data_IF_364971547040
#
_entry.id   IF_364971547040
#
_cell.length_a   1.000
_cell.length_b   1.000
_cell.length_c   1.000
_cell.angle_alpha   90.00
_cell.angle_beta   90.00
_cell.angle_gamma   90.00
#
_symmetry.space_group_name_H-M   'P 1'
#
loop_
_entity.id
_entity.type
_entity.pdbx_description
1 polymer ?
#
# COMPACT_ATOMS: atom_id res chain seq x y z
N UNK A 1 -3.60 4.46 -34.94
CA UNK A 1 -4.29 5.16 -33.97
C UNK A 1 -4.65 5.15 -32.22
N UNK A 2 -4.14 4.81 -31.75
CA UNK A 2 -4.27 4.52 -29.98
C UNK A 2 -4.69 5.80 -29.67
N UNK A 3 -5.96 5.40 -28.33
CA UNK A 3 -6.50 6.64 -27.62
C UNK A 3 -5.34 6.90 -26.48
N UNK A 4 -5.08 8.10 -26.40
CA UNK A 4 -4.72 8.29 -25.44
C UNK A 4 -5.30 8.03 -23.76
N UNK A 5 -4.49 7.12 -23.11
CA UNK A 5 -4.94 6.94 -21.54
C UNK A 5 -5.02 8.15 -21.10
N UNK A 6 -5.91 8.72 -21.25
CA UNK A 6 -6.03 9.78 -19.69
C UNK A 6 -5.99 9.44 -18.22
N UNK A 7 -5.01 9.85 -17.61
CA UNK A 7 -4.71 9.55 -16.34
C UNK A 7 -6.00 10.35 -15.81
N UNK A 8 -6.88 9.51 -14.33
CA UNK A 8 -8.05 10.00 -13.97
C UNK A 8 -6.65 11.46 -13.30
N UNK A 9 -7.22 12.75 -13.86
CA UNK A 9 -7.16 13.90 -13.02
C UNK A 9 -8.63 13.85 -12.07
N UNK A 10 -8.40 13.33 -10.72
CA UNK A 10 -9.38 13.61 -10.08
C UNK A 10 -9.99 15.08 -9.55
N UNK A 11 -9.13 15.86 -9.70
CA UNK A 11 -9.95 17.28 -10.23
C UNK A 11 -9.86 17.37 -8.45
N UNK A 12 -9.56 17.23 -7.46
CA UNK A 12 -10.05 17.61 -6.11
C UNK A 12 -8.88 18.68 -5.93
N UNK A 13 -9.38 20.28 -6.01
CA UNK A 13 -8.92 21.32 -5.49
C UNK A 13 -9.60 20.93 -4.12
N UNK A 14 -8.44 20.88 -3.14
CA UNK A 14 -8.77 20.64 -1.63
C UNK A 14 -8.63 22.45 -1.22
N UNK A 15 -9.09 22.92 -1.29
CA UNK A 15 -9.08 24.48 -0.11
C UNK A 15 -9.14 23.60 1.47
N UNK A 16 -7.71 23.50 1.50
CA UNK A 16 -7.35 23.75 2.87
C UNK A 16 -6.38 23.90 3.28
N UNK A 17 -5.77 25.21 3.60
CA UNK A 17 -5.24 26.04 4.17
C UNK A 17 -5.07 25.48 5.63
N UNK A 18 -4.00 24.82 5.87
CA UNK A 18 -3.74 24.46 7.54
C UNK A 18 -3.65 23.25 7.67
N UNK A 19 -2.92 22.11 7.21
CA UNK A 19 -2.75 20.77 7.67
C UNK A 19 -1.21 20.54 7.29
N UNK A 20 -0.38 21.54 8.35
CA UNK A 20 1.15 21.34 8.67
C UNK A 20 1.55 19.49 8.54
N UNK A 21 2.65 20.09 7.76
CA UNK A 21 3.93 18.90 7.28
C UNK A 21 3.67 18.38 8.75
N UNK A 22 3.54 17.20 9.75
CA UNK A 22 3.49 16.43 10.49
C UNK A 22 5.01 15.35 10.03
N UNK A 23 6.37 16.08 10.37
CA UNK A 23 7.35 15.13 10.35
C UNK A 23 7.18 15.07 11.81
N UNK A 24 6.73 13.86 11.97
CA UNK A 24 7.17 13.03 13.36
C UNK A 24 8.56 12.79 13.36
N UNK A 25 9.54 13.86 13.36
CA UNK A 25 10.87 13.51 14.34
C UNK A 25 10.73 12.54 15.64
N UNK A 26 10.33 11.18 15.85
CA UNK A 26 9.86 11.04 16.99
C UNK A 26 9.55 9.14 16.68
N UNK A 27 9.50 8.75 15.52
CA UNK A 27 9.43 7.04 15.42
C UNK A 27 10.11 6.49 15.68
N UNK A 28 10.94 5.83 16.68
CA UNK A 28 11.76 5.20 17.10
C UNK A 28 11.46 3.93 16.15
N UNK A 29 12.31 4.02 14.86
CA UNK A 29 12.43 2.60 13.89
C UNK A 29 13.34 1.76 14.72
N UNK A 30 13.18 0.75 15.07
CA UNK A 30 14.23 -0.65 15.47
C UNK A 30 14.38 -1.31 14.18
N UNK A 31 15.45 -1.07 13.33
CA UNK A 31 16.27 -1.20 12.18
C UNK A 31 16.65 -2.81 12.72
N UNK A 32 16.11 -4.32 12.55
CA UNK A 32 16.70 -5.20 12.74
C UNK A 32 17.38 -6.06 11.57
N UNK A 33 18.01 -6.32 11.22
CA UNK A 33 18.26 -6.77 9.45
C UNK A 33 19.51 -8.19 9.50
N UNK A 34 19.51 -8.76 8.52
CA UNK A 34 20.28 -9.27 7.65
C UNK A 34 21.04 -8.92 6.35
N UNK A 35 20.93 -7.31 6.87
CA UNK A 35 21.97 -6.34 6.16
C UNK A 35 23.60 -6.25 6.96
N UNK A 36 24.60 -6.06 6.14
CA UNK A 36 25.73 -5.73 6.79
C UNK A 36 25.74 -5.24 8.07
N UNK A 37 26.06 -5.05 9.61
CA UNK A 37 26.29 -3.99 10.32
C UNK A 37 26.71 -2.80 10.22
N UNK A 38 27.80 -2.49 9.31
CA UNK A 38 28.14 -1.09 8.95
C UNK A 38 27.10 -0.68 8.04
N UNK A 39 26.69 -0.84 6.81
CA UNK A 39 25.95 -0.20 6.06
C UNK A 39 24.38 0.02 6.52
N UNK A 40 24.20 -0.43 8.03
CA UNK A 40 22.99 0.06 9.31
C UNK A 40 23.30 1.15 10.11
N UNK A 41 24.47 1.06 10.03
CA UNK A 41 25.12 2.05 11.62
C UNK A 41 25.31 3.21 10.80
N UNK A 42 25.24 3.28 8.88
CA UNK A 42 25.59 4.24 8.41
C UNK A 42 24.72 5.28 8.58
N UNK A 43 24.77 6.42 7.61
CA UNK A 43 23.82 7.68 7.19
C UNK A 43 22.66 7.22 7.14
N UNK A 44 21.53 7.97 6.99
CA UNK A 44 19.99 7.63 6.57
C UNK A 44 20.25 6.99 5.09
N UNK A 45 20.87 8.23 4.04
CA UNK A 45 20.97 7.15 2.76
C UNK A 45 21.79 6.26 2.50
N UNK A 46 22.66 5.92 3.11
CA UNK A 46 23.56 4.50 3.13
C UNK A 46 22.46 3.53 3.76
N UNK A 47 21.58 3.38 4.56
CA UNK A 47 20.66 2.39 4.43
C UNK A 47 19.59 2.22 3.07
N UNK A 48 19.23 3.63 3.06
CA UNK A 48 18.03 3.57 1.77
C UNK A 48 18.46 3.22 1.02
N UNK A 49 20.16 3.47 0.76
CA UNK A 49 20.67 2.52 -0.53
C UNK A 49 20.62 1.03 -0.10
N UNK A 50 20.97 0.81 0.47
CA UNK A 50 20.85 -0.66 0.73
C UNK A 50 19.87 -1.18 1.11
N UNK A 51 18.41 -0.98 1.47
CA UNK A 51 17.19 -1.45 1.60
C UNK A 51 16.69 -1.28 -0.26
N UNK A 52 17.46 0.00 -0.84
CA UNK A 52 16.57 -0.21 -2.19
C UNK A 52 17.36 -1.39 -3.28
N UNK A 53 18.02 -2.01 -2.79
CA UNK A 53 18.89 -3.28 -3.17
C UNK A 53 18.15 -5.01 -2.86
N UNK A 54 17.33 -4.75 -2.06
CA UNK A 54 16.56 -5.71 -1.34
C UNK A 54 15.73 -6.26 -2.39
N UNK A 55 15.34 -7.55 -2.59
CA UNK A 55 14.10 -8.37 -3.21
C UNK A 55 12.94 -8.13 -2.47
N UNK A 56 12.97 -8.03 -1.07
CA UNK A 56 11.65 -8.02 -0.13
C UNK A 56 12.16 -6.72 1.11
N UNK A 57 11.63 -6.27 1.02
CA UNK A 57 11.44 -5.08 2.39
C UNK A 57 9.92 -5.83 3.20
N UNK A 58 10.26 -5.32 4.62
CA UNK A 58 9.03 -5.12 5.25
C UNK A 58 8.92 -4.56 6.07
N UNK A 59 7.64 -3.93 6.73
CA UNK A 59 7.37 -2.86 7.98
C UNK A 59 6.50 -3.69 8.73
N UNK A 60 6.61 -3.94 10.12
CA UNK A 60 5.83 -4.64 10.93
C UNK A 60 5.59 -3.53 12.18
N UNK A 61 4.58 -3.18 12.20
CA UNK A 61 3.79 -2.40 13.50
C UNK A 61 3.99 -3.19 14.58
N UNK A 62 5.07 -3.27 15.40
CA UNK A 62 5.73 -3.86 16.65
C UNK A 62 4.81 -3.07 17.90
N UNK A 63 4.42 -1.95 18.19
CA UNK A 63 3.67 -1.13 18.62
C UNK A 63 2.72 0.39 18.08
N UNK A 64 1.85 1.09 19.06
CA UNK A 64 1.34 2.11 18.58
C UNK A 64 2.30 3.13 17.42
N UNK A 65 3.62 3.28 18.10
CA UNK A 65 4.21 4.53 17.12
C UNK A 65 6.04 3.66 16.91
N UNK A 66 5.79 2.36 16.94
CA UNK A 66 7.20 1.85 16.36
C UNK A 66 6.90 1.12 15.57
N UNK A 67 7.55 1.30 14.46
CA UNK A 67 7.96 0.41 13.10
C UNK A 67 8.70 0.13 12.85
N UNK A 68 9.16 -1.09 12.92
CA UNK A 68 10.41 -1.84 12.15
C UNK A 68 10.26 -2.41 10.85
N UNK A 69 11.04 -1.51 10.02
CA UNK A 69 11.66 -1.81 8.86
C UNK A 69 12.59 -2.85 8.43
N UNK A 70 12.60 -4.32 7.66
CA UNK A 70 13.13 -5.48 7.57
C UNK A 70 13.93 -5.09 5.64
N UNK A 71 15.06 -5.61 5.34
CA UNK A 71 15.41 -5.98 3.69
C UNK A 71 15.91 -7.40 4.25
N UNK A 72 15.50 -8.06 2.87
CA UNK A 72 16.05 -9.32 2.12
C UNK A 72 16.39 -9.53 1.13
N UNK A 73 18.08 -9.47 1.10
CA UNK A 73 18.33 -9.53 -0.54
C UNK A 73 17.78 -10.92 -1.40
N UNK A 74 17.26 -12.21 -1.08
CA UNK A 74 16.95 -12.89 -1.10
C UNK A 74 15.00 -13.30 -0.91
N UNK A 75 14.12 -13.78 -1.32
CA UNK A 75 12.73 -14.33 -1.17
C UNK A 75 12.88 -15.70 -0.36
N UNK A 76 13.96 -16.53 -0.48
CA UNK A 76 13.96 -17.29 0.08
C UNK A 76 14.77 -17.12 2.01
N UNK A 77 15.27 -15.91 2.03
CA UNK A 77 15.70 -15.38 3.48
C UNK A 77 14.46 -14.94 3.95
N UNK A 78 13.59 -14.27 3.73
CA UNK A 78 12.33 -13.31 3.44
C UNK A 78 10.87 -14.77 4.43
N UNK A 79 11.54 -15.64 3.25
CA UNK A 79 10.27 -16.80 3.45
C UNK A 79 11.22 -17.21 5.10
N UNK A 80 12.06 -18.13 5.13
CA UNK A 80 12.59 -18.48 6.40
C UNK A 80 12.40 -17.87 7.57
N UNK A 81 12.43 -16.21 7.21
CA UNK A 81 12.43 -15.73 8.55
C UNK A 81 10.23 -15.68 9.00
N UNK A 82 9.81 -15.59 8.18
CA UNK A 82 8.37 -15.29 7.64
C UNK A 82 7.13 -16.41 8.75
N UNK A 83 8.18 -17.75 8.36
CA UNK A 83 7.23 -19.15 8.50
C UNK A 83 7.56 -19.22 10.67
N UNK A 84 8.32 -18.08 11.39
CA UNK A 84 8.22 -18.48 12.55
C UNK A 84 7.10 -16.94 13.43
N UNK A 85 6.26 -16.25 12.44
CA UNK A 85 5.82 -15.39 12.50
C UNK A 85 4.06 -15.35 12.48
N UNK A 86 3.44 -14.53 13.46
CA UNK A 86 1.72 -14.29 13.49
C UNK A 86 1.39 -14.23 11.88
N UNK A 87 2.17 -14.00 10.83
CA UNK A 87 0.94 -13.67 9.58
C UNK A 87 2.01 -14.18 8.88
N UNK A 88 2.48 -15.52 9.30
CA UNK A 88 3.02 -16.40 7.91
C UNK A 88 1.74 -16.97 7.19
N UNK A 89 0.59 -17.41 7.51
CA UNK A 89 -0.52 -18.01 6.87
C UNK A 89 -0.62 -16.67 5.54
N UNK A 90 -0.68 -15.56 6.64
CA UNK A 90 -1.14 -14.52 5.22
C UNK A 90 -0.71 -14.07 3.88
N UNK A 91 0.82 -13.98 4.27
CA UNK A 91 1.93 -14.24 3.49
C UNK A 91 1.72 -15.49 2.12
N UNK A 92 1.62 -16.49 2.96
CA UNK A 92 1.14 -17.63 2.06
C UNK A 92 0.38 -17.86 1.29
N UNK A 93 -0.91 -17.36 1.47
CA UNK A 93 -1.93 -17.12 1.33
C UNK A 93 -1.91 -15.91 -0.04
N UNK A 94 -1.09 -14.82 0.45
CA UNK A 94 -1.02 -13.55 -0.44
C UNK A 94 -0.23 -14.24 -1.86
N UNK A 95 0.94 -15.17 -1.74
CA UNK A 95 1.51 -15.83 -2.85
C UNK A 95 0.86 -16.79 -3.23
N UNK A 96 -0.29 -17.53 -3.13
CA UNK A 96 -0.89 -18.77 -3.56
C UNK A 96 -2.16 -17.53 -4.69
N UNK A 97 -2.69 -16.51 -4.03
CA UNK A 97 -3.34 -15.63 -4.77
C UNK A 97 -2.50 -14.94 -5.97
N UNK A 98 -1.57 -14.37 -5.92
CA UNK A 98 -0.77 -14.25 -6.77
C UNK A 98 -0.07 -15.37 -7.51
N UNK A 99 -0.10 -16.29 -7.74
CA UNK A 99 0.10 -17.35 -8.23
C UNK A 99 -0.66 -18.04 -9.43
N UNK A 100 -1.79 -18.04 -8.85
CA UNK A 100 -2.79 -18.23 -10.19
C UNK A 100 -3.55 -17.09 -10.42
N UNK A 101 -3.12 -15.83 -9.92
CA UNK A 101 -3.93 -14.87 -10.93
C UNK A 101 -2.77 -14.18 -11.39
N UNK A 102 -1.69 -14.91 -11.80
CA UNK A 102 -0.51 -14.55 -12.84
C UNK A 102 -0.87 -15.47 -14.13
N UNK A 103 -1.73 -16.45 -13.94
CA UNK A 103 -2.34 -17.46 -14.98
C UNK A 103 -3.11 -16.41 -15.98
N UNK A 104 -3.97 -15.35 -15.28
CA UNK A 104 -4.56 -14.29 -16.41
C UNK A 104 -3.90 -13.27 -16.95
N UNK A 105 -2.58 -13.30 -17.20
CA UNK A 105 -1.84 -12.23 -18.04
C UNK A 105 -1.86 -12.68 -18.75
N UNK A 106 -1.65 -14.30 -19.21
CA UNK A 106 -1.16 -14.45 -21.02
C UNK A 106 -2.83 -14.69 -21.59
N UNK A 107 -3.66 -14.90 -20.67
CA UNK A 107 -5.46 -15.20 -21.35
C UNK A 107 -5.92 -13.82 -21.83
N UNK A 108 -5.79 -13.03 -20.35
CA UNK A 108 -6.74 -12.17 -20.62
C UNK A 108 -6.66 -10.64 -19.74
N UNK A 109 -5.44 -10.22 -19.88
CA UNK A 109 -4.61 -8.97 -19.03
C UNK A 109 -5.53 -7.90 -19.35
N UNK A 110 -6.19 -7.45 -20.57
CA UNK A 110 -7.11 -5.81 -20.84
C UNK A 110 -7.88 -6.43 -19.75
N UNK A 111 -8.84 -7.42 -20.08
CA UNK A 111 -10.30 -7.56 -19.06
C UNK A 111 -10.37 -7.69 -17.84
N UNK A 112 -8.54 -8.13 -17.54
CA UNK A 112 -8.58 -8.23 -16.01
C UNK A 112 -8.56 -6.48 -15.39
N UNK A 113 -7.52 -5.77 -15.79
CA UNK A 113 -7.38 -4.27 -15.36
C UNK A 113 -8.67 -3.81 -16.09
N UNK A 114 -9.94 -4.08 -17.15
CA UNK A 114 -10.83 -3.13 -17.03
C UNK A 114 -12.09 -3.48 -16.02
N UNK A 115 -12.19 -4.76 -15.68
CA UNK A 115 -12.39 -5.08 -14.19
C UNK A 115 -12.48 -4.64 -13.04
N UNK A 116 -10.89 -4.36 -12.56
CA UNK A 116 -10.38 -3.62 -11.81
C UNK A 116 -10.35 -2.04 -11.65
N UNK A 117 -10.05 -1.89 -12.38
CA UNK A 117 -10.73 -0.40 -13.15
C UNK A 117 -11.97 0.03 -12.65
N UNK A 118 -12.94 -0.82 -12.97
CA UNK A 118 -14.28 -0.52 -12.82
C UNK A 118 -14.70 -0.41 -11.07
N UNK A 119 -14.24 -1.34 -10.39
CA UNK A 119 -14.49 -1.87 -9.30
C UNK A 119 -13.67 -0.69 -8.56
N UNK A 120 -12.57 -0.46 -8.65
CA UNK A 120 -12.02 0.84 -7.92
C UNK A 120 -12.77 2.26 -8.08
N UNK A 121 -13.34 2.32 -9.03
CA UNK A 121 -14.28 3.33 -9.60
C UNK A 121 -15.01 3.51 -8.45
N UNK A 122 -15.83 2.20 -8.51
CA UNK A 122 -17.16 2.47 -8.11
C UNK A 122 -17.32 2.45 -6.57
N UNK A 123 -16.11 1.99 -6.03
CA UNK A 123 -15.58 2.41 -4.65
C UNK A 123 -15.32 3.88 -3.98
N UNK A 124 -14.82 4.30 -5.05
CA UNK A 124 -14.58 5.69 -4.90
C UNK A 124 -15.81 6.57 -5.32
N UNK A 125 -16.85 6.37 -5.87
CA UNK A 125 -17.66 6.89 -6.10
C UNK A 125 -18.66 6.40 -4.88
N UNK A 126 -18.70 5.34 -3.91
CA UNK A 126 -19.40 5.00 -2.91
C UNK A 126 -18.89 5.83 -1.48
N UNK A 127 -17.16 6.04 -1.84
CA UNK A 127 -16.54 6.68 -0.87
C UNK A 127 -16.81 8.37 -0.98
N UNK A 128 -17.21 8.90 -1.75
CA UNK A 128 -17.13 10.10 -2.14
C UNK A 128 -19.10 10.73 -1.81
N UNK A 129 -19.94 9.67 -1.98
CA UNK A 129 -20.90 9.58 -1.46
C UNK A 129 -21.30 9.66 -0.30
N UNK A 130 -20.11 8.89 0.38
CA UNK A 130 -20.26 9.00 2.10
C UNK A 130 -19.59 10.38 2.51
N UNK A 131 -18.45 10.87 1.97
CA UNK A 131 -17.95 12.39 2.02
C UNK A 131 -18.88 13.48 2.59
N UNK A 132 -19.82 13.20 1.68
CA UNK A 132 -20.91 14.18 0.82
C UNK A 132 -21.93 14.49 1.97
N UNK A 133 -22.21 13.31 2.42
CA UNK A 133 -23.76 12.47 3.19
C UNK A 133 -23.05 13.24 4.67
N UNK A 134 -21.65 12.59 5.17
CA UNK A 134 -21.58 12.95 5.95
C UNK A 134 -20.46 14.53 6.55
N UNK A 135 -20.44 15.00 5.30
CA UNK A 135 -19.70 16.54 5.20
C UNK A 135 -18.27 16.07 6.10
N UNK A 136 -17.48 15.09 5.64
CA UNK A 136 -16.28 14.82 6.11
C UNK A 136 -14.99 15.07 4.84
N UNK A 137 -14.21 15.01 4.67
CA UNK A 137 -13.21 15.46 4.00
C UNK A 137 -13.02 13.63 3.42
N UNK A 138 -12.81 13.31 2.02
CA UNK A 138 -12.57 12.30 1.31
C UNK A 138 -11.58 11.34 1.98
N UNK A 139 -10.93 12.08 2.48
CA UNK A 139 -9.09 11.53 2.72
C UNK A 139 -9.25 11.13 4.02
N UNK A 140 -9.94 12.17 4.65
CA UNK A 140 -10.17 11.99 6.16
C UNK A 140 -10.00 10.45 7.09
N UNK A 141 -9.21 10.57 8.09
CA UNK A 141 -9.12 8.88 9.18
C UNK A 141 -10.52 8.89 9.19
N UNK A 142 -11.58 9.77 9.90
CA UNK A 142 -12.61 9.24 9.89
C UNK A 142 -13.56 8.71 9.48
N UNK A 143 -13.55 9.37 7.77
CA UNK A 143 -14.53 8.85 6.68
C UNK A 143 -13.85 7.11 6.27
N UNK A 144 -12.65 7.33 6.07
CA UNK A 144 -11.58 5.58 6.34
C UNK A 144 -12.40 4.90 6.99
N UNK A 145 -12.38 5.02 8.16
CA UNK A 145 -12.59 4.46 9.65
C UNK A 145 -13.99 4.11 9.23
N UNK A 146 -14.97 4.89 8.89
CA UNK A 146 -16.82 4.54 9.07
C UNK A 146 -16.86 3.61 7.90
N UNK A 147 -16.27 4.05 6.57
CA UNK A 147 -16.48 3.35 5.15
C UNK A 147 -15.87 1.70 5.63
N UNK A 148 -15.08 1.84 6.06
CA UNK A 148 -14.93 0.34 6.80
C UNK A 148 -14.86 -0.48 7.78
N UNK A 149 -16.17 0.14 9.00
CA UNK A 149 -16.73 -0.38 10.26
C UNK A 149 -18.21 -0.21 9.38
N UNK A 150 -19.03 -0.05 9.01
CA UNK A 150 -19.86 0.74 8.10
C UNK A 150 -20.75 1.56 9.06
N UNK A 151 -21.21 2.69 8.72
CA UNK A 151 -22.13 3.48 9.08
C UNK A 151 -23.21 3.22 10.20
N UNK A 152 -24.04 1.73 10.10
CA UNK A 152 -24.91 1.56 10.83
C UNK A 152 -24.84 0.13 10.15
N UNK A 153 -26.07 -0.62 10.93
CA UNK A 153 -26.47 -2.25 10.65
C UNK A 153 -27.26 -2.25 8.98
N UNK A 154 -27.37 -0.93 8.57
CA UNK A 154 -28.42 -1.32 7.57
C UNK A 154 -27.15 -0.52 6.02
N UNK A 155 -26.44 0.41 6.58
CA UNK A 155 -25.13 0.97 5.27
C UNK A 155 -24.00 0.16 5.50
N UNK A 156 -23.33 -0.83 5.27
CA UNK A 156 -22.47 -2.09 5.64
C UNK A 156 -20.85 -1.28 5.20
N UNK A 157 -19.93 -1.99 5.66
CA UNK A 157 -18.94 -1.59 5.14
C UNK A 157 -18.79 -1.55 3.42
N UNK A 158 -17.92 -0.43 3.26
CA UNK A 158 -17.80 -0.02 1.91
C UNK A 158 -16.43 -0.34 1.70
N UNK A 159 -15.36 -0.20 2.36
CA UNK A 159 -13.92 -0.80 2.44
C UNK A 159 -13.94 -1.74 3.57
N UNK A 160 -12.94 -2.78 3.15
CA UNK A 160 -11.85 -3.29 3.56
C UNK A 160 -10.61 -3.41 2.73
N UNK A 161 -10.07 -2.61 3.38
CA UNK A 161 -9.10 -2.11 2.11
C UNK A 161 -7.71 -1.84 2.78
N UNK A 162 -6.49 -0.90 1.76
CA UNK A 162 -5.61 -0.45 2.28
C UNK A 162 -5.65 0.65 1.10
N UNK A 163 -5.55 1.99 1.71
CA UNK A 163 -5.27 3.24 0.84
C UNK A 163 -4.11 3.58 0.83
N UNK A 164 -3.55 3.70 -0.91
CA UNK A 164 -2.54 4.13 -0.70
C UNK A 164 -2.60 5.77 -0.93
N UNK A 165 -1.28 6.65 -0.56
CA UNK A 165 -1.70 8.21 -0.80
C UNK A 165 0.14 8.64 -1.21
N UNK A 166 -0.22 9.85 -2.40
CA UNK A 166 1.54 10.26 -2.76
C UNK A 166 1.55 11.11 -1.92
N UNK A 167 3.06 11.68 -2.07
CA UNK A 167 3.73 12.69 -1.54
C UNK A 167 3.27 14.18 -1.83
N UNK A 168 2.21 14.48 -2.70
CA UNK A 168 1.79 15.46 -2.58
C UNK A 168 1.53 16.43 -1.40
N UNK A 169 1.37 18.18 -1.38
CA UNK A 169 0.93 18.30 -0.52
C UNK A 169 -0.66 17.78 0.07
N UNK A 170 -1.30 17.88 -0.46
CA UNK A 170 -2.91 17.69 -0.37
C UNK A 170 -2.85 16.14 -0.62
N UNK A 171 -1.79 15.16 -0.34
CA UNK A 171 -1.88 13.58 0.12
C UNK A 171 -3.13 12.74 -0.88
N UNK A 172 -2.84 13.03 -2.26
CA UNK A 172 -3.89 12.29 -2.72
C UNK A 172 -4.10 11.52 -2.93
N UNK A 173 -5.24 10.30 -2.55
CA UNK A 173 -5.19 9.24 -2.94
C UNK A 173 -4.84 8.71 -4.25
N UNK A 174 -3.89 8.05 -4.45
CA UNK A 174 -3.22 7.35 -6.06
C UNK A 174 -3.95 5.87 -6.46
N UNK A 175 -4.17 5.38 -5.38
CA UNK A 175 -4.94 3.68 -5.35
C UNK A 175 -5.98 3.26 -3.90
N UNK A 176 -7.37 2.83 -4.02
CA UNK A 176 -7.73 2.05 -3.09
C UNK A 176 -7.46 0.37 -3.27
N UNK A 177 -6.78 -0.08 -2.75
CA UNK A 177 -6.78 -1.89 -2.57
C UNK A 177 -7.40 -2.16 -1.71
N UNK A 178 -8.38 -3.37 -2.40
CA UNK A 178 -9.00 -4.16 -2.03
C UNK A 178 -8.57 -5.09 -1.10
N UNK A 179 -9.16 -5.45 -0.35
CA UNK A 179 -9.21 -6.64 0.56
C UNK A 179 -9.02 -8.35 -0.30
N UNK A 180 -8.20 -9.05 -0.04
CA UNK A 180 -8.39 -10.74 -0.77
C UNK A 180 -8.22 -10.66 -2.21
N UNK A 181 -8.21 -9.19 -3.00
CA UNK A 181 -8.31 -8.86 -4.52
C UNK A 181 -6.93 -8.70 -4.95
N UNK A 182 -6.15 -9.45 -5.82
CA UNK A 182 -4.80 -9.30 -6.33
C UNK A 182 -5.37 -7.64 -7.03
N UNK A 183 -4.60 -6.37 -7.68
CA UNK A 183 -4.24 -5.65 -8.02
C UNK A 183 -3.12 -5.77 -9.15
N UNK A 184 -2.96 -6.23 -10.30
CA UNK A 184 -2.18 -6.55 -11.34
C UNK A 184 -1.41 -5.40 -11.62
N UNK A 185 -2.34 -4.32 -11.79
CA UNK A 185 -1.61 -2.59 -12.34
C UNK A 185 -2.41 -1.30 -11.42
N UNK A 186 -1.61 0.05 -11.11
CA UNK A 186 -2.49 0.98 -10.74
C UNK A 186 -2.51 1.75 -11.51
N UNK A 187 -2.33 1.59 -12.63
CA UNK A 187 -2.92 2.32 -14.07
C UNK A 187 -1.77 3.95 -13.71
N UNK A 188 -2.81 4.93 -14.01
CA UNK A 188 -2.19 6.42 -13.30
C UNK A 188 -1.76 6.80 -11.88
N UNK A 189 -1.93 5.61 -11.09
CA UNK A 189 -1.24 5.28 -9.19
C UNK A 189 -0.02 5.32 -9.48
N UNK A 190 0.81 4.33 -11.02
CA UNK A 190 1.74 3.64 -11.15
C UNK A 190 3.16 4.73 -10.82
N UNK A 191 3.78 4.30 -9.77
CA UNK A 191 5.35 4.93 -9.38
C UNK A 191 5.05 6.91 -8.30
N UNK A 192 3.86 6.45 -8.00
CA UNK A 192 3.06 7.28 -7.16
C UNK A 192 3.05 7.56 -5.71
N UNK A 193 3.14 5.97 -5.46
CA UNK A 193 2.53 5.45 -3.94
C UNK A 193 4.00 5.91 -2.99
N UNK A 194 3.64 6.85 -2.12
CA UNK A 194 4.36 7.02 -0.75
C UNK A 194 3.83 6.81 0.57
N UNK A 195 2.71 7.00 1.04
CA UNK A 195 2.42 6.21 2.10
C UNK A 195 1.52 5.09 1.69
N UNK A 196 0.60 4.25 2.55
CA UNK A 196 -0.29 3.66 3.01
C UNK A 196 -0.45 3.27 4.45
N UNK A 197 -1.99 3.53 4.26
CA UNK A 197 -3.22 3.81 5.39
C UNK A 197 -3.85 2.24 5.24
N UNK A 198 -3.09 1.27 6.16
CA UNK A 198 -3.67 -0.02 5.99
C UNK A 198 -5.35 -0.15 7.11
N UNK A 199 -6.32 0.11 6.75
CA UNK A 199 -7.25 0.02 8.06
C UNK A 199 -7.86 -0.72 8.81
N UNK A 200 -7.90 -2.27 7.87
CA UNK A 200 -7.72 -4.00 8.80
C UNK A 200 -7.55 -4.96 7.88
N UNK A 201 -6.46 -4.81 7.28
CA UNK A 201 -5.81 -6.27 6.69
C UNK A 201 -4.49 -6.64 7.57
N UNK A 202 -4.47 -7.39 7.64
CA UNK A 202 -2.94 -8.38 8.50
C UNK A 202 -1.94 -8.23 7.46
N UNK A 203 -1.84 -8.29 6.22
CA UNK A 203 -0.92 -8.32 5.35
C UNK A 203 -1.25 -7.30 4.28
N UNK A 204 -0.14 -6.62 3.76
CA UNK A 204 -0.60 -5.54 2.89
C UNK A 204 0.88 -5.71 1.52
N UNK A 205 0.85 -6.66 0.44
CA UNK A 205 2.24 -6.39 0.18
C UNK A 205 2.08 -5.11 -1.41
N UNK A 206 2.78 -4.71 -1.49
CA UNK A 206 3.35 -3.95 -3.01
C UNK A 206 4.16 -4.48 -3.69
N UNK A 207 4.36 -4.21 -5.24
CA UNK A 207 5.49 -4.27 -5.96
C UNK A 207 5.70 -3.67 -6.55
N UNK A 208 7.11 -3.31 -7.12
CA UNK A 208 7.55 -2.37 -7.99
C UNK A 208 7.77 -2.15 -9.82
N UNK A 209 6.43 -3.52 -10.35
CA UNK A 209 6.34 -3.90 -11.35
C UNK A 209 5.03 -4.31 -11.36
N UNK A 210 4.39 -3.86 -12.59
CA UNK A 210 2.93 -4.53 -12.54
C UNK A 210 3.17 -6.48 -12.56
N UNK A 211 1.91 -6.80 -12.60
CA UNK A 211 1.60 -8.12 -12.31
C UNK A 211 2.42 -8.49 -11.44
N UNK A 212 2.48 -8.15 -9.72
CA UNK A 212 3.24 -8.84 -9.23
C UNK A 212 4.71 -9.00 -9.04
N UNK A 213 5.37 -8.23 -9.73
CA UNK A 213 6.45 -8.33 -10.55
C UNK A 213 7.66 -7.98 -9.75
N UNK A 214 9.18 -8.13 -9.45
CA UNK A 214 10.35 -7.21 -9.27
C UNK A 214 10.03 -7.11 -7.61
N UNK A 215 10.64 -6.11 -6.96
CA UNK A 215 11.16 -5.92 -5.61
C UNK A 215 9.55 -5.54 -5.51
N UNK A 216 9.85 -6.05 -3.30
CA UNK A 216 8.35 -6.02 -3.34
C UNK A 216 8.96 -5.42 -1.66
N UNK A 217 7.31 -4.71 -1.13
CA UNK A 217 7.54 -4.29 0.47
C UNK A 217 6.00 -4.88 0.93
N UNK A 218 5.83 -5.83 2.07
CA UNK A 218 5.25 -5.89 2.73
C UNK A 218 5.02 -5.37 3.84
N UNK A 219 3.71 -5.02 4.39
CA UNK A 219 3.47 -4.19 5.37
C UNK A 219 2.65 -5.03 6.41
N UNK A 220 3.00 -5.37 7.54
CA UNK A 220 2.27 -5.86 8.60
C UNK A 220 1.95 -5.19 9.95
N UNK A 221 0.16 -5.20 9.43
CA UNK A 221 -0.35 -4.69 10.53
C UNK A 221 -1.47 -3.57 10.06
N UNK A 222 -1.66 -2.89 10.85
CA UNK A 222 -2.82 -1.72 10.64
C UNK A 222 -2.26 -0.28 11.47
N UNK A 223 -2.43 0.60 10.63
CA UNK A 223 -2.41 1.79 10.48
C UNK A 223 -1.48 2.72 9.12
N UNK A 224 -1.10 3.78 9.34
CA UNK A 224 -0.38 4.38 8.60
C UNK A 224 1.35 3.82 7.97
N UNK A 225 1.99 3.95 7.24
CA UNK A 225 2.88 3.35 6.72
C UNK A 225 3.81 4.40 5.84
N UNK A 226 5.02 4.51 6.17
CA UNK A 226 5.70 5.58 5.37
C UNK A 226 6.12 4.62 4.71
N UNK A 227 6.30 4.89 3.16
CA UNK A 227 7.26 3.87 2.41
C UNK A 227 8.66 4.55 2.11
N UNK A 228 8.95 6.06 2.49
CA UNK A 228 9.92 6.71 2.34
C UNK A 228 11.26 5.84 3.36
N UNK A 229 10.73 5.34 4.45
CA UNK A 229 12.05 4.16 4.89
C UNK A 229 12.13 2.93 4.96
N UNK A 230 11.48 2.75 3.72
CA UNK A 230 11.82 0.98 3.34
C UNK A 230 12.64 1.57 2.10
N UNK A 231 13.25 2.47 1.50
CA UNK A 231 13.10 2.64 0.53
C UNK A 231 12.46 2.23 -0.95
N UNK A 232 10.88 2.43 -0.55
CA UNK A 232 10.39 1.75 -1.63
C UNK A 232 9.13 2.92 -2.17
N UNK A 233 9.57 3.91 -1.87
CA UNK A 233 8.68 5.22 -2.21
C UNK A 233 8.37 5.50 -3.62
N UNK A 234 7.73 5.96 -4.05
CA UNK A 234 7.22 5.94 -5.13
C UNK A 234 7.31 4.85 -6.68
N UNK A 235 7.39 3.67 -6.13
CA UNK A 235 7.62 2.31 -6.86
C UNK A 235 6.25 1.60 -7.02
N UNK A 236 5.44 1.66 -6.21
CA UNK A 236 4.46 0.65 -6.27
C UNK A 236 4.05 1.26 -7.45
N UNK A 237 3.28 -0.57 -8.79
CA UNK A 237 2.55 -0.30 -9.80
C UNK A 237 1.83 -1.52 -9.77
N UNK A 238 2.07 -2.65 -8.52
CA UNK A 238 1.39 -3.65 -7.96
C UNK A 238 0.72 -3.92 -6.68
N UNK A 239 -0.17 -4.73 -6.31
CA UNK A 239 -0.49 -4.96 -4.71
C UNK A 239 -1.53 -6.03 -4.46
N UNK A 240 -1.30 -5.96 -3.19
CA UNK A 240 -2.78 -6.85 -2.72
C UNK A 240 -2.85 -6.38 -1.17
N UNK A 241 -3.86 -7.21 -0.32
CA UNK A 241 -4.10 -6.66 1.38
C UNK A 241 -4.96 -7.52 1.27
N UNK A 242 -4.45 -8.60 2.44
CA UNK A 242 -5.17 -9.44 2.92
C UNK A 242 -5.11 -9.65 4.74
#
# INVERSE_FOLDING_TARGET
MGPAMGGLDLGIRGDSARGSAFFCEGDLLKIRHFLDEKELNGPAETRRTALAQCAVTCTVNVAEQLQEVRGFRKDGDFEGWVRGQPFAAKVEETKELVTRSRAHESQDAQRVVERQRILNQRTVEDLMELSQRLDLAPTSRELLDLAHRGVSPLEPPILHSAVLFDNSPSGAVTFILPTGIPVPSFGGGNDRTSQVDIIAAAVTTLWDRTWWRGASHVMFGVGLFSLFNSAFDNRAASGICL
#
